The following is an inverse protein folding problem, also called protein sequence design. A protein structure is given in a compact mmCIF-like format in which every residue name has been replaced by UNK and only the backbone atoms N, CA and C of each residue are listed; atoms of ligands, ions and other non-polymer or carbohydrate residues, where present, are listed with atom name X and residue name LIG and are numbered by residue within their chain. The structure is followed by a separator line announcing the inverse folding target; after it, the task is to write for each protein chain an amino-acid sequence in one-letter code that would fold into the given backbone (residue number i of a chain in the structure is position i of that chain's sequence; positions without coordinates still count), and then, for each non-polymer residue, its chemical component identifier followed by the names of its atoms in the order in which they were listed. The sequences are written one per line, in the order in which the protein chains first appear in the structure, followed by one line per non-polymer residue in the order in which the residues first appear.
data_IF_071590874414
#
_entry.id   IF_071590874414
#
_cell.length_a   1.000
_cell.length_b   1.000
_cell.length_c   1.000
_cell.angle_alpha   90.00
_cell.angle_beta   90.00
_cell.angle_gamma   90.00
#
_symmetry.space_group_name_H-M   'P 1'
#
loop_
_entity.id
_entity.type
_entity.pdbx_description
1 polymer ?
#
# COMPACT_ATOMS: atom_id res chain seq x y z
N UNK A 1 -12.55 -7.59 18.82
CA UNK A 1 -11.53 -6.22 19.18
C UNK A 1 -12.20 -5.30 18.36
N UNK A 2 -11.94 -4.00 18.90
CA UNK A 2 -12.18 -3.20 18.44
C UNK A 2 -11.78 -2.33 16.98
N UNK A 3 -11.77 -1.60 16.41
CA UNK A 3 -10.94 -0.74 15.16
C UNK A 3 -9.98 -0.03 15.90
N UNK A 4 -8.42 -0.08 15.61
CA UNK A 4 -7.52 0.60 16.27
C UNK A 4 -7.53 2.09 15.38
N UNK A 5 -7.34 2.15 14.06
CA UNK A 5 -6.83 3.17 13.02
C UNK A 5 -7.30 2.85 12.34
N UNK A 6 -7.37 4.05 11.14
CA UNK A 6 -7.72 4.21 9.60
C UNK A 6 -6.34 4.45 8.70
N UNK A 7 -6.23 3.71 7.82
CA UNK A 7 -5.13 3.95 6.76
C UNK A 7 -5.90 4.32 5.32
N UNK A 8 -5.49 5.14 4.99
CA UNK A 8 -5.59 6.01 3.11
C UNK A 8 -4.73 4.95 2.38
N UNK A 9 -5.10 4.72 1.36
CA UNK A 9 -4.57 3.71 0.78
C UNK A 9 -4.34 4.25 -0.89
N UNK A 10 -3.43 4.18 -1.88
CA UNK A 10 -3.27 4.44 -3.23
C UNK A 10 -3.00 2.99 -3.69
N UNK A 11 -4.37 2.32 -4.04
CA UNK A 11 -4.43 0.96 -4.86
C UNK A 11 -3.51 1.09 -6.49
N UNK A 12 -2.75 -0.07 -6.52
CA UNK A 12 -2.15 -0.14 -7.62
C UNK A 12 -3.13 -0.89 -9.02
N UNK A 13 -3.14 -0.13 -10.17
CA UNK A 13 -3.69 -0.92 -10.99
C UNK A 13 -3.94 -2.57 -11.46
N UNK A 14 -4.93 -2.84 -12.49
CA UNK A 14 -5.16 -3.90 -12.41
C UNK A 14 -4.15 -5.08 -12.82
N UNK A 15 -3.12 -4.50 -13.99
CA UNK A 15 -2.04 -5.06 -14.22
C UNK A 15 -1.27 -5.47 -12.96
N UNK A 16 -1.11 -4.55 -12.05
CA UNK A 16 0.34 -4.41 -11.14
C UNK A 16 -0.56 -5.61 -9.83
N UNK A 17 -2.10 -5.37 -9.71
CA UNK A 17 -2.47 -6.67 -8.64
C UNK A 17 -2.41 -7.54 -9.25
N UNK A 18 -2.77 -8.34 -10.47
CA UNK A 18 -2.13 -9.77 -11.00
C UNK A 18 -1.03 -10.13 -10.83
N UNK A 19 0.29 -8.75 -10.97
CA UNK A 19 1.89 -9.56 -11.22
C UNK A 19 2.20 -9.63 -9.57
N UNK A 20 1.66 -9.47 -8.73
CA UNK A 20 1.85 -8.68 -7.50
C UNK A 20 1.21 -10.50 -6.66
N UNK A 21 -0.14 -10.62 -7.59
CA UNK A 21 -0.86 -11.71 -7.46
C UNK A 21 -0.25 -13.10 -7.50
N UNK A 22 0.60 -12.99 -8.57
CA UNK A 22 1.66 -14.37 -9.17
C UNK A 22 2.72 -14.80 -8.67
N UNK A 23 3.05 -13.08 -8.05
CA UNK A 23 4.44 -13.45 -7.00
C UNK A 23 4.11 -13.80 -5.73
N UNK A 24 3.01 -13.36 -5.05
CA UNK A 24 2.54 -14.25 -3.79
C UNK A 24 2.20 -15.55 -3.91
N UNK A 25 1.35 -16.17 -5.06
CA UNK A 25 1.00 -17.24 -5.22
C UNK A 25 2.02 -18.22 -5.00
N UNK A 26 3.10 -17.90 -6.24
CA UNK A 26 4.52 -18.15 -5.81
C UNK A 26 4.86 -18.67 -4.61
N UNK A 27 4.77 -17.84 -3.96
CA UNK A 27 5.67 -18.03 -2.18
C UNK A 27 4.49 -18.97 -1.60
N UNK A 28 3.16 -18.59 -1.85
CA UNK A 28 2.23 -19.59 -1.37
C UNK A 28 2.41 -21.08 -1.21
N UNK A 29 3.17 -21.41 -2.76
CA UNK A 29 2.84 -22.67 -3.00
C UNK A 29 4.49 -23.09 -2.68
N UNK A 30 5.28 -22.62 -2.40
CA UNK A 30 6.38 -22.56 -1.12
C UNK A 30 6.65 -22.93 -0.01
N UNK A 31 5.12 -22.77 0.46
CA UNK A 31 4.65 -22.47 1.75
C UNK A 31 4.95 -21.28 2.82
N UNK A 32 5.01 -20.60 2.17
CA UNK A 32 4.34 -19.10 2.76
C UNK A 32 3.38 -18.15 2.34
N UNK A 33 2.59 -18.44 3.69
CA UNK A 33 1.40 -18.18 3.38
C UNK A 33 0.79 -16.65 3.86
N UNK A 34 1.67 -16.34 4.99
CA UNK A 34 1.82 -15.00 5.76
C UNK A 34 0.56 -14.93 6.68
N UNK A 35 0.65 -13.65 7.06
CA UNK A 35 -0.49 -12.75 8.22
C UNK A 35 -1.20 -11.57 7.18
N UNK A 36 -1.37 -11.00 6.38
CA UNK A 36 -1.94 -10.21 5.74
C UNK A 36 -2.82 -10.25 5.87
N UNK A 37 -3.85 -9.00 5.57
CA UNK A 37 -5.29 -9.33 5.72
C UNK A 37 -5.79 -9.41 4.63
N UNK A 38 -6.88 -10.66 4.48
CA UNK A 38 -7.29 -10.99 3.10
C UNK A 38 -7.64 -9.60 2.21
N UNK A 39 -8.32 -10.05 1.59
CA UNK A 39 -9.24 -9.41 0.16
C UNK A 39 -8.96 -7.50 0.08
N UNK A 40 -7.75 -6.91 1.34
CA UNK A 40 -7.23 -5.64 0.54
C UNK A 40 -6.42 -5.90 -0.60
N UNK A 41 -6.57 -4.59 -1.67
CA UNK A 41 -5.50 -5.08 -2.90
C UNK A 41 -4.19 -4.55 -2.89
N UNK A 42 -3.00 -4.61 -3.56
CA UNK A 42 -2.09 -4.31 -3.10
C UNK A 42 -2.02 -2.85 -3.54
N UNK A 43 -1.80 -2.22 -2.62
CA UNK A 43 -1.62 -0.88 -2.98
C UNK A 43 -0.36 -0.26 -1.60
N UNK A 44 -0.02 1.23 -2.06
CA UNK A 44 0.74 1.89 -1.08
C UNK A 44 0.47 2.73 -0.07
N UNK A 45 0.43 2.85 1.31
CA UNK A 45 -0.35 3.25 2.24
C UNK A 45 0.41 4.41 2.26
N UNK A 46 -0.75 5.40 2.17
CA UNK A 46 -0.43 6.86 1.94
C UNK A 46 -0.05 8.13 3.94
N UNK A 47 -1.14 7.35 4.58
CA UNK A 47 -1.39 7.96 6.09
C UNK A 47 -2.27 7.01 6.69
N UNK A 48 -1.80 7.19 8.10
CA UNK A 48 -3.05 6.37 8.97
C UNK A 48 -3.42 7.23 10.00
N UNK A 49 -4.47 7.74 10.20
CA UNK A 49 -5.42 8.56 10.92
C UNK A 49 -6.16 7.72 12.58
N UNK A 50 -5.96 8.58 13.28
CA UNK A 50 -7.61 8.38 14.78
C UNK A 50 -8.81 7.99 13.98
N UNK A 51 -9.39 7.05 14.78
CA UNK A 51 -10.31 6.91 14.58
C UNK A 51 -11.85 7.57 14.61
N UNK A 52 -11.46 8.43 15.25
CA UNK A 52 -12.28 9.93 15.21
C UNK A 52 -12.61 11.01 13.63
N UNK A 53 -11.43 10.75 13.48
CA UNK A 53 -11.22 11.31 12.11
C UNK A 53 -11.50 10.90 10.77
N UNK A 54 -12.20 9.96 11.30
CA UNK A 54 -13.14 9.18 10.22
C UNK A 54 -13.50 10.29 9.03
N UNK A 55 -14.40 10.93 9.57
CA UNK A 55 -15.21 12.15 8.48
C UNK A 55 -14.10 13.40 7.25
N UNK A 56 -13.22 13.79 8.36
CA UNK A 56 -11.85 14.21 7.78
C UNK A 56 -11.61 13.56 6.78
N UNK A 57 -10.69 12.32 7.23
CA UNK A 57 -10.05 11.77 6.21
C UNK A 57 -11.12 11.40 4.78
N UNK A 58 -12.19 11.15 4.89
CA UNK A 58 -13.34 10.60 3.85
C UNK A 58 -12.98 11.96 2.88
N UNK A 59 -13.31 13.25 3.84
CA UNK A 59 -13.26 14.28 2.96
C UNK A 59 -11.97 14.59 1.98
N UNK A 60 -11.18 14.74 2.85
CA UNK A 60 -9.86 14.82 2.87
C UNK A 60 -9.95 14.04 1.04
N UNK A 61 -9.74 12.63 1.45
CA UNK A 61 -9.50 11.36 0.18
C UNK A 61 -9.94 11.91 -1.20
N UNK A 62 -11.51 12.43 -0.89
CA UNK A 62 -12.73 12.87 -2.09
C UNK A 62 -12.07 14.02 -2.51
N UNK A 63 -10.77 15.03 -2.37
CA UNK A 63 -10.64 16.27 -2.57
C UNK A 63 -9.24 15.90 -2.88
N UNK A 64 -8.49 14.99 -2.81
CA UNK A 64 -7.10 14.26 -3.36
C UNK A 64 -7.59 14.08 -5.04
N UNK A 65 -8.95 13.14 -4.30
CA UNK A 65 -9.23 12.30 -6.03
C UNK A 65 -9.90 13.10 -7.26
N UNK A 66 -10.21 14.31 -6.55
CA UNK A 66 -10.76 15.72 -7.74
C UNK A 66 -9.60 16.41 -7.96
N UNK A 67 -8.62 16.49 -7.44
CA UNK A 67 -7.57 17.52 -7.88
C UNK A 67 -6.49 16.51 -8.37
N UNK A 68 -5.76 15.19 -7.86
CA UNK A 68 -5.15 14.73 -8.61
C UNK A 68 -5.55 13.69 -9.76
N UNK A 69 -4.87 13.59 -11.26
CA UNK A 69 -5.06 12.44 -12.12
C UNK A 69 -4.38 11.31 -11.66
N UNK A 70 -4.72 10.16 -12.33
CA UNK A 70 -4.12 8.91 -12.07
C UNK A 70 -2.72 8.99 -12.32
N UNK A 71 -1.30 8.47 -10.88
CA UNK A 71 -0.29 8.20 -10.98
C UNK A 71 0.51 7.27 -11.38
N UNK A 72 1.58 7.71 -12.16
CA UNK A 72 2.36 6.42 -12.71
C UNK A 72 3.43 6.18 -11.82
N UNK A 73 3.57 4.72 -11.42
CA UNK A 73 4.61 4.59 -9.92
C UNK A 73 5.58 3.61 -10.90
N UNK A 74 6.91 3.92 -11.11
CA UNK A 74 7.67 2.88 -11.37
C UNK A 74 8.27 2.00 -10.48
N UNK A 75 7.83 0.58 -9.95
CA UNK A 75 8.10 -0.31 -8.92
C UNK A 75 9.57 -1.21 -9.01
N UNK A 76 10.17 -0.47 -8.32
CA UNK A 76 11.74 -0.74 -9.21
C UNK A 76 12.64 -1.88 -7.82
N UNK A 77 12.56 -1.45 -6.87
CA UNK A 77 13.19 -2.51 -5.89
C UNK A 77 12.11 -3.35 -5.12
N UNK A 78 12.94 -3.93 -4.23
CA UNK A 78 12.34 -4.46 -2.84
C UNK A 78 12.91 -4.67 -1.64
N UNK A 79 12.00 -4.40 -0.42
CA UNK A 79 12.95 -4.01 0.66
C UNK A 79 11.96 -5.03 1.84
N UNK A 80 12.48 -4.91 3.09
CA UNK A 80 12.41 -5.55 4.35
C UNK A 80 12.45 -4.27 5.31
N UNK A 81 11.38 -4.11 6.35
CA UNK A 81 11.46 -3.60 7.49
C UNK A 81 12.81 -3.67 8.34
N UNK A 82 13.45 -3.55 9.19
CA UNK A 82 14.33 -3.76 10.36
C UNK A 82 13.48 -4.09 11.21
N UNK A 83 13.49 -5.23 11.64
CA UNK A 83 12.75 -6.54 12.88
C UNK A 83 11.58 -6.94 11.81
N UNK A 84 11.99 -7.18 10.15
CA UNK A 84 11.34 -7.49 9.75
C UNK A 84 10.17 -8.65 9.42
N UNK A 85 8.98 -7.92 9.82
CA UNK A 85 7.79 -9.02 9.47
C UNK A 85 7.22 -8.31 7.92
N UNK A 86 7.57 -7.59 7.31
CA UNK A 86 7.29 -7.28 6.19
C UNK A 86 8.12 -7.37 4.96
N UNK A 87 7.86 -8.12 3.81
CA UNK A 87 8.37 -8.37 2.36
C UNK A 87 7.64 -7.36 1.66
N UNK A 88 8.53 -6.20 0.96
CA UNK A 88 7.80 -5.45 -0.09
C UNK A 88 8.30 -5.24 -1.52
N UNK A 89 7.18 -4.41 -2.30
CA UNK A 89 7.94 -4.33 -3.56
C UNK A 89 7.80 -2.29 -3.44
N UNK A 90 8.51 -1.86 -4.08
CA UNK A 90 8.55 -0.27 -3.44
C UNK A 90 9.14 0.30 -4.61
N UNK A 91 8.45 1.56 -5.15
CA UNK A 91 9.08 2.38 -6.10
C UNK A 91 9.83 3.50 -6.23
N UNK A 92 10.58 3.66 -7.14
CA UNK A 92 11.66 4.54 -7.26
C UNK A 92 11.78 5.35 -6.18
N UNK A 93 13.60 5.92 -5.76
CA UNK A 93 13.50 6.74 -4.71
C UNK A 93 12.42 8.14 -4.56
N UNK A 94 12.09 8.75 -5.82
CA UNK A 94 12.02 9.79 -5.50
C UNK A 94 10.55 9.69 -6.86
N UNK A 95 9.53 9.67 -6.48
CA UNK A 95 8.46 9.09 -7.04
C UNK A 95 7.43 10.00 -7.17
N UNK A 96 7.60 11.12 -7.88
CA UNK A 96 7.61 13.13 -7.67
C UNK A 96 5.52 13.15 -7.92
N UNK A 97 4.88 12.19 -8.84
CA UNK A 97 3.27 12.17 -8.45
C UNK A 97 2.97 11.75 -7.33
N UNK A 98 3.74 10.56 -6.52
CA UNK A 98 3.14 9.60 -5.76
C UNK A 98 3.23 10.77 -4.57
N UNK A 99 4.61 11.23 -4.17
CA UNK A 99 4.88 11.88 -3.49
C UNK A 99 4.55 13.44 -3.17
N UNK A 100 3.66 13.79 -4.25
CA UNK A 100 2.78 14.97 -3.85
C UNK A 100 1.59 15.21 -4.15
N UNK A 101 1.12 13.35 -4.16
CA UNK A 101 -0.61 13.05 -3.72
C UNK A 101 -0.19 12.86 -2.01
N UNK A 102 1.11 11.88 -1.55
CA UNK A 102 1.01 11.95 -0.11
C UNK A 102 1.47 13.45 0.61
N UNK A 103 2.29 14.09 0.00
CA UNK A 103 1.86 15.58 1.11
C UNK A 103 0.92 16.55 1.16
N UNK A 104 0.16 16.22 -0.45
CA UNK A 104 -1.00 17.32 -0.27
C UNK A 104 -2.35 16.77 0.48
N UNK A 105 -1.87 15.33 1.76
CA UNK A 105 -2.72 15.43 2.79
C UNK A 105 -2.42 16.09 3.85
N UNK A 106 -3.60 16.46 4.26
CA UNK A 106 -3.81 17.64 5.85
C UNK A 106 -4.49 17.32 6.98
N UNK A 107 -4.83 16.33 6.93
CA UNK A 107 -5.95 15.80 8.11
C UNK A 107 -4.55 15.06 9.06
N UNK A 108 -4.75 15.59 10.23
CA UNK A 108 -4.01 14.80 11.45
C UNK A 108 -3.36 13.64 11.13
N UNK A 109 -1.73 13.05 11.12
CA UNK A 109 -1.62 11.77 11.08
C UNK A 109 -0.88 11.44 12.49
N UNK A 110 -1.41 9.70 12.09
CA UNK A 110 -0.63 8.89 13.63
C UNK A 110 0.86 8.77 13.29
N UNK A 111 1.29 8.68 12.44
CA UNK A 111 2.13 8.29 11.62
C UNK A 111 3.46 8.35 12.47
N UNK A 112 4.16 7.65 13.19
CA UNK A 112 5.44 7.70 13.64
C UNK A 112 7.15 7.79 13.30
N UNK A 113 6.91 7.20 11.65
CA UNK A 113 7.86 6.94 10.98
C UNK A 113 7.92 8.05 10.17
N UNK A 114 9.10 8.57 9.43
CA UNK A 114 9.07 9.22 8.05
C UNK A 114 8.14 7.85 6.79
N UNK A 115 7.15 8.64 5.98
CA UNK A 115 7.02 7.94 5.21
C UNK A 115 7.51 7.25 4.40
N UNK A 116 7.76 5.79 4.02
CA UNK A 116 8.51 5.07 3.26
C UNK A 116 7.42 4.07 2.53
N UNK A 117 7.61 4.67 1.07
CA UNK A 117 6.41 4.04 -0.03
C UNK A 117 6.49 2.55 -0.02
N UNK A 118 5.67 1.61 -0.10
CA UNK A 118 5.64 0.55 -0.41
C UNK A 118 4.36 -0.49 -0.25
N UNK A 119 4.96 -1.78 -1.39
CA UNK A 119 3.37 -2.71 -1.64
C UNK A 119 3.79 -3.75 -0.51
N UNK A 120 3.36 -3.99 0.28
CA UNK A 120 3.24 -5.37 0.85
C UNK A 120 3.41 -6.29 0.04
N UNK A 121 4.22 -7.36 -0.21
CA UNK A 121 3.74 -9.14 -0.52
C UNK A 121 3.78 -9.95 0.20
N UNK A 122 4.41 -9.94 1.33
CA UNK A 122 4.49 -11.11 2.69
C UNK A 122 4.45 -10.58 4.03
N UNK A 123 3.36 -10.61 4.75
CA UNK A 123 3.72 -10.66 6.38
C UNK A 123 3.84 -11.57 6.81
N UNK A 124 4.87 -12.08 7.68
CA UNK A 124 5.08 -12.69 8.42
C UNK A 124 5.96 -12.62 9.84
N UNK A 125 6.24 -13.43 10.68
CA UNK A 125 7.57 -13.54 11.13
C UNK A 125 8.58 -13.08 11.15
N UNK A 126 9.95 -13.06 11.27
CA UNK A 126 11.06 -12.38 10.66
C UNK A 126 11.66 -13.88 10.55
N UNK A 127 12.20 -14.73 10.72
CA UNK A 127 12.38 -15.85 10.01
C UNK A 127 11.61 -16.47 8.92
N UNK A 128 10.17 -16.63 8.78
CA UNK A 128 9.52 -16.32 7.72
C UNK A 128 10.04 -15.97 6.70
N UNK A 129 10.39 -14.25 6.51
CA UNK A 129 10.36 -13.07 6.09
C UNK A 129 11.79 -13.70 5.44
N UNK A 130 13.02 -14.12 6.14
CA UNK A 130 14.03 -14.38 5.99
C UNK A 130 14.44 -15.66 4.76
N UNK A 131 13.13 -16.69 5.18
CA UNK A 131 13.33 -17.81 4.00
C UNK A 131 12.69 -17.24 2.80
N UNK A 132 11.23 -16.44 2.57
CA UNK A 132 10.88 -16.36 1.40
C UNK A 132 11.52 -15.40 0.47
N UNK A 133 12.40 -14.40 1.21
CA UNK A 133 13.51 -13.25 0.40
C UNK A 133 13.72 -13.67 -0.92
N UNK A 134 14.64 -14.87 -0.89
CA UNK A 134 15.84 -15.43 -1.71
C UNK A 134 14.42 -15.61 -3.21
N UNK A 135 13.64 -16.21 -2.93
CA UNK A 135 12.58 -16.82 -3.79
C UNK A 135 11.67 -15.67 -4.45
N UNK A 136 11.49 -14.18 -3.67
CA UNK A 136 10.62 -13.00 -4.21
C UNK A 136 11.72 -12.61 -4.63
N UNK A 137 13.26 -12.77 -4.58
CA UNK A 137 14.20 -11.41 -5.41
C UNK A 137 14.64 -12.46 -6.47
N UNK A 138 14.10 -13.93 -6.27
CA UNK A 138 14.75 -14.30 -8.22
C UNK A 138 13.04 -14.35 -8.93
N UNK A 139 12.03 -13.60 -8.20
CA UNK A 139 10.67 -13.69 -9.20
C UNK A 139 10.62 -12.13 -9.51
N UNK A 140 10.89 -11.39 -8.92
CA UNK A 140 10.74 -9.89 -8.71
C UNK A 140 11.45 -9.35 -10.20
N UNK A 141 10.51 -8.43 -10.68
CA UNK A 141 11.24 -7.53 -11.83
C UNK A 141 10.58 -6.23 -11.65
N UNK A 142 11.05 -5.22 -12.24
CA UNK A 142 10.81 -3.93 -12.15
C UNK A 142 9.51 -4.02 -12.90
N UNK A 143 8.84 -2.82 -12.31
CA UNK A 143 7.88 -2.94 -13.37
C UNK A 143 6.91 -1.63 -13.36
N UNK A 144 6.00 -1.13 -14.43
CA UNK A 144 5.41 0.68 -14.06
C UNK A 144 3.45 -0.10 -13.99
N UNK A 145 3.41 0.48 -13.01
CA UNK A 145 1.77 0.66 -12.09
C UNK A 145 1.46 1.74 -12.02
N UNK A 146 0.09 2.04 -11.88
CA UNK A 146 -1.07 3.10 -12.04
C UNK A 146 -1.15 3.40 -10.80
N UNK A 147 -1.42 3.76 -10.32
CA UNK A 147 -2.43 4.48 -9.38
C UNK A 147 -3.70 5.12 -9.91
N UNK A 148 -4.87 4.54 -9.47
CA UNK A 148 -5.82 4.90 -10.17
C UNK A 148 -7.22 5.50 -8.79
N UNK A 149 -7.06 4.89 -8.38
CA UNK A 149 -7.89 5.29 -6.89
C UNK A 149 -7.26 5.09 -5.56
N UNK A 150 -8.08 6.17 -5.12
CA UNK A 150 -7.98 5.87 -3.55
C UNK A 150 -8.85 5.03 -2.82
N UNK A 151 -8.40 4.11 -0.97
CA UNK A 151 -9.76 3.22 -0.75
C UNK A 151 -9.23 3.61 1.07
N UNK A 152 -10.09 4.04 1.48
CA UNK A 152 -9.99 4.02 3.06
C UNK A 152 -10.26 3.11 4.05
N UNK A 153 -9.83 2.48 4.86
CA UNK A 153 -10.64 0.88 5.47
C UNK A 153 -9.71 1.65 7.30
N UNK A 154 -10.55 0.91 7.50
CA UNK A 154 -10.48 1.27 9.17
C UNK A 154 -9.61 -0.44 9.49
N UNK A 155 -8.62 -0.96 10.27
CA UNK A 155 -7.92 -1.88 11.03
C UNK A 155 -8.19 -2.08 12.40
N UNK A 156 -8.17 -2.83 13.09
CA UNK A 156 -8.97 -4.44 12.92
C UNK A 156 -9.59 -4.76 13.92
N UNK A 157 -11.04 -5.34 13.40
CA UNK A 157 -11.04 -5.69 12.14
C UNK A 157 -11.43 -4.85 10.90
N UNK A 158 -10.81 -5.50 9.71
CA UNK A 158 -11.37 -4.74 8.52
C UNK A 158 -12.40 -4.01 8.53
N UNK A 159 -12.52 -2.99 7.89
CA UNK A 159 -14.05 -2.47 7.62
C UNK A 159 -13.96 -1.53 6.64
N UNK A 160 -14.06 -1.82 5.86
CA UNK A 160 -14.20 -0.97 4.61
C UNK A 160 -15.34 0.16 4.33
N UNK A 161 -14.57 1.71 4.12
CA UNK A 161 -15.38 2.83 4.43
C UNK A 161 -15.89 3.35 3.47
N UNK A 162 -14.40 3.69 1.98
CA UNK A 162 -14.65 4.21 1.23
C UNK A 162 -13.68 3.96 -0.14
N UNK A 163 -14.32 4.11 -1.38
CA UNK A 163 -13.28 4.46 -2.54
C UNK A 163 -13.79 5.03 -3.40
N UNK A 164 -12.46 5.81 -3.58
CA UNK A 164 -12.89 6.82 -4.97
C UNK A 164 -11.27 6.70 -6.03
N UNK A 165 -12.07 7.09 -7.55
CA UNK A 165 -10.96 6.80 -8.17
C UNK A 165 -10.68 8.55 -8.46
N UNK A 166 -9.19 8.45 -8.44
CA UNK A 166 -8.64 9.76 -8.81
C UNK A 166 -8.82 10.35 -10.84
N UNK A 167 -9.63 11.86 -10.32
CA UNK A 167 -10.25 12.41 -11.92
C UNK A 167 -9.65 13.61 -12.08
N UNK A 168 -8.59 14.39 -11.60
CA UNK A 168 -7.78 15.52 -11.58
C UNK A 168 -7.06 15.34 -13.22
N UNK A 169 -6.97 16.81 -14.11
CA UNK A 169 -6.26 16.42 -15.17
C UNK A 169 -5.24 16.79 -15.11
N UNK A 170 -3.94 16.25 -15.69
CA UNK A 170 -2.84 16.84 -15.38
C UNK A 170 -2.67 18.55 -15.99
#
# INVERSE_FOLDING_TARGET
MAEQFLTLMADLDDNAQQLMSDWYEKLREAGFTGTQTPDIPYHISLASFALDKEDEAVREMHLLAEHFAPVAVHMSHIGMFAGGKILYAAPDMNPAGLLNLQKAIRTETIDRFPWTPHATILMDETQTIQKALPLFVSEFRPFLAKITRLHLCAFWPTREIATVYLKGVD
#
